data_IF_854523833630
#
_entry.id   IF_854523833630
#
_cell.length_a   1.000
_cell.length_b   1.000
_cell.length_c   1.000
_cell.angle_alpha   90.00
_cell.angle_beta   90.00
_cell.angle_gamma   90.00
#
_symmetry.space_group_name_H-M   'P 1'
#
loop_
_entity.id
_entity.type
_entity.pdbx_description
1 polymer ?
#
# COMPACT_ATOMS: atom_id res chain seq x y z
N UNK A 1 -28.05 56.12 -39.76
CA UNK A 1 -28.13 55.18 -39.14
C UNK A 1 -26.64 54.30 -38.35
N UNK A 2 -26.98 54.81 -37.19
CA UNK A 2 -26.18 54.60 -36.04
C UNK A 2 -26.06 52.72 -35.15
N UNK A 3 -24.70 52.36 -35.34
CA UNK A 3 -24.49 51.25 -35.36
C UNK A 3 -25.25 50.41 -33.56
N UNK A 4 -25.99 49.65 -33.10
CA UNK A 4 -26.73 49.07 -32.23
C UNK A 4 -25.66 47.96 -31.91
N UNK A 5 -24.18 47.96 -31.38
CA UNK A 5 -23.36 46.83 -30.67
C UNK A 5 -22.40 47.34 -29.69
N UNK A 6 -23.25 47.09 -28.68
CA UNK A 6 -23.02 47.60 -27.53
C UNK A 6 -21.30 46.26 -26.89
N UNK A 7 -20.37 46.61 -26.21
CA UNK A 7 -19.66 45.87 -25.99
C UNK A 7 -19.87 44.08 -25.44
N UNK A 8 -19.39 43.26 -25.60
CA UNK A 8 -20.08 42.02 -25.05
C UNK A 8 -19.48 41.98 -23.48
N UNK A 9 -20.39 41.82 -22.94
CA UNK A 9 -19.70 41.72 -21.67
C UNK A 9 -19.01 40.68 -21.61
N UNK A 10 -17.92 41.08 -20.79
CA UNK A 10 -17.06 39.49 -19.99
C UNK A 10 -17.58 38.58 -19.70
N UNK A 11 -17.14 36.97 -19.95
CA UNK A 11 -17.92 36.21 -19.33
C UNK A 11 -17.72 36.23 -17.76
N UNK A 12 -19.04 35.66 -16.95
CA UNK A 12 -18.71 35.26 -15.31
C UNK A 12 -17.39 34.77 -15.13
N UNK A 13 -17.10 34.40 -13.65
CA UNK A 13 -16.21 34.05 -12.94
C UNK A 13 -16.72 32.34 -13.01
N UNK A 14 -17.55 31.87 -13.40
CA UNK A 14 -17.78 30.83 -13.71
C UNK A 14 -17.93 29.93 -14.79
N UNK A 15 -18.06 31.09 -15.55
CA UNK A 15 -17.44 30.43 -17.08
C UNK A 15 -15.93 30.22 -17.53
N UNK A 16 -15.22 31.31 -16.90
CA UNK A 16 -13.73 31.39 -17.53
C UNK A 16 -13.22 30.15 -15.94
N UNK A 17 -13.47 29.83 -14.97
CA UNK A 17 -13.12 28.64 -14.71
C UNK A 17 -13.55 27.48 -15.27
N UNK A 18 -14.54 26.84 -15.73
CA UNK A 18 -14.92 25.74 -17.03
C UNK A 18 -13.85 25.84 -17.71
N UNK A 19 -13.97 26.68 -18.32
CA UNK A 19 -12.69 27.27 -19.60
C UNK A 19 -11.49 26.81 -19.30
N UNK A 20 -11.02 27.53 -18.19
CA UNK A 20 -9.70 26.70 -17.31
C UNK A 20 -9.26 25.08 -17.23
N UNK A 21 -10.46 24.41 -16.73
CA UNK A 21 -10.61 23.26 -16.78
C UNK A 21 -11.20 21.91 -17.62
N UNK A 22 -11.42 22.84 -18.77
CA UNK A 22 -11.41 22.07 -20.34
C UNK A 22 -10.16 22.16 -21.19
N UNK A 23 -9.44 23.33 -20.39
CA UNK A 23 -7.72 23.77 -21.04
C UNK A 23 -7.13 22.49 -20.80
N UNK A 24 -6.63 21.93 -22.34
CA UNK A 24 -5.98 20.47 -22.27
C UNK A 24 -4.67 20.65 -20.68
N UNK A 25 -4.37 21.73 -20.71
CA UNK A 25 -3.45 21.94 -19.40
C UNK A 25 -4.42 21.85 -18.11
N UNK A 26 -5.32 22.13 -17.99
CA UNK A 26 -6.68 21.88 -16.65
C UNK A 26 -6.69 20.54 -16.70
N UNK A 27 -6.98 19.50 -17.81
CA UNK A 27 -7.10 18.20 -17.90
C UNK A 27 -6.09 17.58 -17.05
N UNK A 28 -5.10 17.97 -17.55
CA UNK A 28 -3.37 17.32 -17.17
C UNK A 28 -3.05 16.95 -15.34
N UNK A 29 -3.65 18.64 -15.17
CA UNK A 29 -3.61 18.97 -13.51
C UNK A 29 -4.57 17.79 -13.05
N UNK A 30 -5.57 17.94 -13.77
CA UNK A 30 -6.70 17.16 -13.01
C UNK A 30 -6.70 15.88 -12.48
N UNK A 31 -6.27 15.28 -13.97
CA UNK A 31 -5.55 13.72 -14.15
C UNK A 31 -4.66 14.12 -12.65
N UNK A 32 -3.41 14.42 -13.16
CA UNK A 32 -2.39 14.35 -12.12
C UNK A 32 -2.55 14.26 -10.38
N UNK A 33 -4.05 15.34 -10.12
CA UNK A 33 -4.32 15.15 -9.01
C UNK A 33 -4.84 14.16 -8.67
N UNK A 34 -5.67 13.74 -9.17
CA UNK A 34 -6.75 12.54 -8.74
C UNK A 34 -5.39 11.02 -8.97
N UNK A 35 -4.84 11.32 -9.59
CA UNK A 35 -3.92 9.92 -9.64
C UNK A 35 -3.18 10.04 -8.44
N UNK A 36 -2.31 11.17 -8.01
CA UNK A 36 -1.76 11.37 -7.15
C UNK A 36 -2.48 11.00 -5.62
N UNK A 37 -4.11 11.63 -5.79
CA UNK A 37 -4.57 11.35 -4.39
C UNK A 37 -5.13 10.06 -4.77
N UNK A 38 -5.42 9.00 -5.78
CA UNK A 38 -5.84 8.27 -5.67
C UNK A 38 -4.30 6.70 -5.32
N UNK A 39 -2.94 7.31 -5.42
CA UNK A 39 -2.21 6.96 -4.78
C UNK A 39 -1.79 6.60 -3.41
N UNK A 40 -2.25 7.92 -2.81
CA UNK A 40 -2.29 7.74 -1.26
C UNK A 40 -3.48 6.97 -0.50
N UNK A 41 -4.74 7.57 -1.21
CA UNK A 41 -5.74 7.00 -0.30
C UNK A 41 -6.60 5.77 -0.53
N UNK A 42 -6.20 5.07 -1.82
CA UNK A 42 -6.55 4.12 -2.13
C UNK A 42 -5.92 3.02 -1.47
N UNK A 43 -4.54 2.89 -1.09
CA UNK A 43 -3.89 1.93 -0.01
C UNK A 43 -4.60 1.93 1.28
N UNK A 44 -4.32 3.25 1.99
CA UNK A 44 -4.98 3.48 3.12
C UNK A 44 -6.72 3.00 3.49
N UNK A 45 -7.23 3.36 2.73
CA UNK A 45 -8.88 2.52 2.85
C UNK A 45 -8.62 1.21 2.27
N UNK A 46 -7.70 0.22 1.24
CA UNK A 46 -8.05 -0.75 1.58
C UNK A 46 -6.78 -1.34 3.06
N UNK A 47 -6.19 -0.60 3.43
CA UNK A 47 -5.12 -0.89 5.16
C UNK A 47 -6.58 -0.71 6.09
N UNK A 48 -7.56 0.25 6.16
CA UNK A 48 -8.39 0.34 7.08
C UNK A 48 -9.36 -0.76 6.57
N UNK A 49 -10.47 -1.52 5.64
CA UNK A 49 -11.17 -2.51 5.43
C UNK A 49 -10.22 -3.79 5.92
N UNK A 50 -9.29 -4.19 5.65
CA UNK A 50 -8.71 -5.12 6.39
C UNK A 50 -8.80 -5.38 8.06
N UNK A 51 -7.82 -4.03 8.42
CA UNK A 51 -8.34 -3.99 9.81
C UNK A 51 -9.46 -4.36 10.47
N UNK A 52 -10.38 -3.58 9.81
CA UNK A 52 -11.99 -3.88 9.95
C UNK A 52 -12.80 -5.02 10.26
N UNK A 53 -12.13 -5.83 8.55
CA UNK A 53 -13.08 -6.71 8.96
C UNK A 53 -11.91 -9.06 8.73
N UNK A 54 -10.65 -8.46 9.13
CA UNK A 54 -9.82 -9.30 9.15
C UNK A 54 -9.55 -9.44 10.67
N UNK A 55 -9.56 -10.02 11.51
CA UNK A 55 -8.91 -10.49 12.96
C UNK A 55 -8.23 -11.33 12.69
N UNK A 56 -6.84 -11.73 13.15
CA UNK A 56 -5.81 -12.26 13.00
C UNK A 56 -5.86 -12.94 14.47
N UNK A 57 -5.45 -14.47 14.15
CA UNK A 57 -5.29 -15.69 15.28
C UNK A 57 -3.91 -15.47 15.47
N UNK A 58 -3.38 -15.18 16.83
CA UNK A 58 -2.13 -14.71 17.17
C UNK A 58 -2.11 -16.60 18.17
N UNK A 59 -0.84 -17.22 17.91
CA UNK A 59 -0.28 -18.09 18.86
C UNK A 59 -0.30 -17.79 20.42
N UNK A 60 -0.71 -18.06 21.22
CA UNK A 60 -0.90 -17.96 22.34
C UNK A 60 -2.21 -17.73 22.05
N UNK A 61 -3.27 -17.52 21.61
CA UNK A 61 -4.93 -17.10 21.80
C UNK A 61 -5.82 -15.75 22.07
N UNK A 62 -4.45 -14.76 21.71
CA UNK A 62 -4.48 -13.24 21.39
C UNK A 62 -5.86 -13.29 20.04
N UNK A 63 -6.18 -12.21 19.83
CA UNK A 63 -6.81 -11.55 17.98
C UNK A 63 -6.04 -10.41 18.03
N UNK A 64 -5.24 -10.56 17.05
CA UNK A 64 -4.60 -9.49 16.41
C UNK A 64 -5.35 -8.74 15.15
N UNK A 65 -4.87 -7.69 14.68
CA UNK A 65 -5.30 -6.82 13.35
C UNK A 65 -4.18 -6.23 12.54
N UNK A 66 -3.87 -6.51 11.33
CA UNK A 66 -3.34 -5.95 10.99
C UNK A 66 -4.15 -4.11 10.46
N UNK A 67 -2.72 -3.37 10.89
CA UNK A 67 -3.45 -2.15 10.39
C UNK A 67 -3.28 -1.36 9.19
N UNK A 68 -2.32 -1.94 8.71
CA UNK A 68 -1.20 -1.53 8.05
C UNK A 68 -0.48 -1.67 7.42
N UNK A 69 -0.38 -2.37 6.36
CA UNK A 69 0.62 -2.82 5.27
C UNK A 69 1.76 -1.63 4.55
N UNK A 70 2.82 -1.61 4.97
CA UNK A 70 3.79 -1.10 4.73
C UNK A 70 4.88 -0.84 3.26
N UNK A 71 5.08 -1.85 3.95
CA UNK A 71 5.64 -2.64 2.21
C UNK A 71 5.84 -4.12 1.60
N UNK A 72 6.13 -4.44 0.47
CA UNK A 72 5.75 -6.05 0.72
C UNK A 72 6.04 -6.93 1.57
N UNK A 73 6.76 -6.61 2.70
CA UNK A 73 7.68 -7.85 3.64
C UNK A 73 7.35 -6.80 5.03
N UNK A 74 6.22 -5.47 4.89
CA UNK A 74 6.44 -5.25 6.60
C UNK A 74 5.15 -4.57 6.79
N UNK A 75 4.71 -5.10 7.93
CA UNK A 75 3.45 -4.46 8.39
C UNK A 75 3.34 -3.91 9.94
N UNK A 76 2.05 -3.26 9.81
CA UNK A 76 2.08 -2.75 11.37
C UNK A 76 1.14 -3.61 12.43
N UNK A 77 1.03 -4.00 12.98
CA UNK A 77 0.21 -5.17 13.82
C UNK A 77 -0.61 -4.01 14.92
N UNK A 78 -1.47 -4.81 15.66
CA UNK A 78 -2.07 -4.53 16.48
C UNK A 78 -2.64 -5.47 17.41
N UNK A 79 -1.85 -6.08 18.77
CA UNK A 79 -2.37 -6.94 19.29
C UNK A 79 -2.58 -6.53 20.59
N UNK A 80 -3.83 -7.45 21.34
CA UNK A 80 -4.46 -6.95 22.92
C UNK A 80 -2.43 -6.72 24.09
N UNK A 81 -1.61 -7.61 23.78
CA UNK A 81 -0.41 -7.76 24.97
C UNK A 81 0.35 -6.41 24.68
N UNK A 82 0.62 -6.90 22.57
CA UNK A 82 2.25 -6.30 22.71
C UNK A 82 1.90 -4.91 22.44
N UNK A 83 0.73 -4.48 22.20
CA UNK A 83 0.15 -3.03 21.55
C UNK A 83 -0.20 -2.74 19.93
N UNK A 84 0.29 -2.08 19.44
CA UNK A 84 0.61 -1.12 18.11
C UNK A 84 2.41 -1.35 18.27
N UNK A 85 2.85 -2.46 16.59
CA UNK A 85 3.76 -2.65 16.56
C UNK A 85 4.30 -2.79 15.28
N UNK A 86 5.45 -2.51 14.61
CA UNK A 86 5.54 -2.74 13.30
C UNK A 86 6.28 -4.28 13.03
N UNK A 87 5.92 -4.90 12.23
CA UNK A 87 6.42 -6.53 12.34
C UNK A 87 6.67 -6.54 10.72
N UNK A 88 8.48 -7.07 10.49
CA UNK A 88 8.62 -8.11 9.38
C UNK A 88 8.24 -9.50 9.42
N UNK A 89 7.54 -9.55 8.03
CA UNK A 89 7.59 -10.68 7.59
C UNK A 89 8.25 -11.65 7.19
N UNK A 90 8.36 -12.93 7.73
CA UNK A 90 9.60 -13.46 7.50
C UNK A 90 9.47 -14.80 6.48
N UNK A 91 10.51 -15.28 5.75
CA UNK A 91 10.84 -16.43 5.11
C UNK A 91 11.07 -15.96 3.52
N UNK A 92 10.58 -14.64 3.30
CA UNK A 92 10.80 -13.97 1.94
C UNK A 92 11.53 -12.13 2.00
N UNK A 93 11.93 -12.06 0.94
CA UNK A 93 12.54 -10.61 0.67
C UNK A 93 11.41 -9.71 -0.25
N UNK A 94 10.91 -8.77 -0.48
CA UNK A 94 10.62 -7.80 -1.21
C UNK A 94 11.30 -6.18 -1.51
N UNK A 95 11.23 -6.19 -2.69
CA UNK A 95 12.03 -4.64 -3.46
C UNK A 95 11.92 -3.62 -2.36
N UNK A 96 12.67 -2.41 -2.63
CA UNK A 96 12.45 -1.88 -1.39
C UNK A 96 11.70 -0.64 -1.88
N UNK A 97 11.00 -0.19 -1.04
CA UNK A 97 9.85 1.35 -1.26
C UNK A 97 10.04 2.19 -0.72
N UNK A 98 11.34 2.30 0.56
CA UNK A 98 11.16 4.11 0.87
C UNK A 98 12.90 4.28 0.89
N UNK A 99 13.80 3.25 0.26
CA UNK A 99 14.88 3.46 -0.31
C UNK A 99 15.54 2.68 -1.56
N UNK A 100 14.94 3.18 -2.77
CA UNK A 100 14.78 1.77 -3.77
C UNK A 100 16.25 2.44 -4.25
N UNK A 101 16.55 1.61 -5.19
CA UNK A 101 18.04 2.43 -5.54
C UNK A 101 17.58 2.52 -7.07
N UNK A 102 16.72 2.24 -7.56
CA UNK A 102 15.90 2.44 -8.81
C UNK A 102 14.24 2.69 -9.15
N UNK A 103 13.83 3.41 -10.05
CA UNK A 103 12.77 3.54 -10.54
C UNK A 103 12.21 1.58 -10.69
N UNK A 104 12.71 1.19 -10.90
CA UNK A 104 12.47 -0.14 -11.21
C UNK A 104 11.84 -1.43 -9.81
N UNK A 105 12.78 -1.05 -9.36
CA UNK A 105 12.57 -1.39 -7.77
C UNK A 105 11.65 -0.74 -7.16
N UNK A 106 11.60 0.75 -7.19
CA UNK A 106 10.37 1.40 -6.60
C UNK A 106 8.80 0.79 -6.81
N UNK A 107 8.40 0.63 -8.09
CA UNK A 107 7.61 0.04 -8.92
C UNK A 107 7.23 -1.22 -8.47
N UNK A 108 8.27 -2.30 -8.38
CA UNK A 108 7.93 -3.39 -8.15
C UNK A 108 8.06 -3.93 -6.58
N UNK A 109 8.37 -2.62 -5.70
CA UNK A 109 7.81 -2.86 -4.76
C UNK A 109 6.54 -1.98 -4.38
N UNK A 110 5.76 -1.39 -5.14
CA UNK A 110 4.52 -0.70 -4.81
C UNK A 110 3.65 -1.88 -5.28
N UNK A 111 3.64 -2.65 -6.27
CA UNK A 111 3.39 -3.79 -6.35
C UNK A 111 3.15 -5.45 -5.77
N UNK A 112 4.48 -5.60 -4.83
CA UNK A 112 4.77 -6.28 -3.85
C UNK A 112 3.92 -6.16 -2.58
N UNK A 113 3.86 -4.57 -2.28
CA UNK A 113 2.70 -4.35 -1.08
C UNK A 113 1.56 -4.02 -1.08
N UNK A 114 1.41 -4.07 -3.01
CA UNK A 114 -0.31 -4.55 -3.62
C UNK A 114 -0.71 -6.01 -3.26
N UNK A 115 -0.05 -6.62 -3.31
CA UNK A 115 0.05 -8.27 -3.82
C UNK A 115 -0.23 -8.51 -2.13
N UNK A 116 0.82 -8.22 -1.37
CA UNK A 116 0.40 -8.83 -0.02
C UNK A 116 -1.09 -8.44 0.66
N UNK A 117 -1.24 -6.64 0.46
CA UNK A 117 -2.55 -6.68 0.73
C UNK A 117 -3.31 -7.14 -0.05
N UNK A 118 -3.84 -7.32 -0.72
CA UNK A 118 -4.37 -8.56 -1.79
C UNK A 118 -4.74 -9.68 -1.01
N UNK A 119 -3.80 -10.47 -1.17
CA UNK A 119 -3.70 -11.82 -0.02
C UNK A 119 -4.38 -12.22 1.08
N UNK A 120 -3.84 -10.44 2.14
CA UNK A 120 -4.96 -10.22 3.35
C UNK A 120 -6.19 -10.44 3.26
N UNK A 121 -6.37 -9.57 1.94
CA UNK A 121 -7.78 -9.44 1.65
C UNK A 121 -8.74 -10.18 1.43
N UNK A 122 -8.35 -11.66 0.84
CA UNK A 122 -8.59 -12.59 -0.08
C UNK A 122 -9.05 -13.51 1.11
N UNK A 123 -7.83 -13.59 2.03
CA UNK A 123 -8.08 -14.61 3.10
C UNK A 123 -8.95 -14.73 4.01
N UNK A 124 -9.66 -15.77 4.38
CA UNK A 124 -10.92 -16.35 5.42
C UNK A 124 -10.09 -16.04 7.04
N UNK A 125 -8.84 -16.48 6.66
CA UNK A 125 -8.10 -17.22 8.06
C UNK A 125 -7.21 -16.61 8.00
N UNK A 126 -6.91 -15.69 9.17
CA UNK A 126 -5.29 -15.05 9.41
C UNK A 126 -4.91 -16.12 10.52
N UNK A 127 -3.07 -16.19 10.91
CA UNK A 127 -2.69 -16.42 11.85
C UNK A 127 -1.54 -15.66 11.91
N UNK A 128 -0.99 -15.79 13.19
CA UNK A 128 0.37 -14.79 13.10
C UNK A 128 1.50 -15.39 14.08
N UNK A 129 2.76 -15.99 14.22
CA UNK A 129 3.59 -16.55 14.92
C UNK A 129 4.90 -16.12 15.28
N UNK A 130 4.83 -15.29 16.35
CA UNK A 130 6.22 -14.45 16.57
C UNK A 130 7.57 -15.41 16.92
N UNK A 131 8.46 -14.97 16.04
CA UNK A 131 9.70 -15.36 16.20
C UNK A 131 11.01 -14.28 16.98
N UNK A 132 10.60 -13.45 18.02
CA UNK A 132 11.78 -12.42 18.32
C UNK A 132 11.43 -11.19 17.64
N UNK A 133 12.50 -10.56 17.86
CA UNK A 133 12.89 -9.13 17.31
C UNK A 133 13.92 -8.26 16.72
N UNK A 134 13.76 -7.96 15.72
CA UNK A 134 14.85 -7.73 14.75
C UNK A 134 16.14 -6.68 15.39
N UNK A 135 16.91 -5.83 14.85
CA UNK A 135 17.94 -5.20 15.22
C UNK A 135 17.28 -3.84 15.23
N UNK A 136 16.50 -3.75 14.58
CA UNK A 136 15.10 -2.02 14.29
C UNK A 136 14.37 -2.09 15.22
N UNK A 137 13.82 -3.18 16.07
CA UNK A 137 12.99 -3.09 17.15
C UNK A 137 11.50 -3.26 16.66
N UNK A 138 11.73 -3.91 14.93
CA UNK A 138 10.42 -4.61 14.61
C UNK A 138 10.07 -5.95 14.95
N UNK A 139 9.21 -6.59 15.64
CA UNK A 139 8.77 -7.58 15.30
C UNK A 139 9.39 -8.62 14.81
N UNK A 140 9.68 -10.19 14.50
CA UNK A 140 9.88 -11.23 13.42
C UNK A 140 8.64 -11.99 13.66
N UNK A 141 7.54 -12.04 12.44
CA UNK A 141 6.45 -13.14 12.56
C UNK A 141 6.31 -13.79 11.33
N UNK A 142 5.88 -14.67 11.40
CA UNK A 142 5.56 -15.48 10.25
C UNK A 142 3.26 -15.43 10.27
N UNK A 143 3.43 -15.10 8.92
CA UNK A 143 1.97 -15.27 8.77
C UNK A 143 1.26 -16.00 8.10
N UNK A 144 0.35 -16.74 8.74
CA UNK A 144 -0.28 -17.85 7.44
C UNK A 144 -1.79 -17.04 6.74
N UNK A 145 -1.76 -17.29 5.89
CA UNK A 145 -3.39 -16.97 5.62
C UNK A 145 -3.98 -18.26 4.64
N UNK A 146 -4.80 -18.38 5.52
CA UNK A 146 -5.77 -19.87 5.29
C UNK A 146 -4.92 -21.07 5.19
N UNK A 147 -3.98 -21.35 6.47
CA UNK A 147 -3.06 -22.21 6.33
C UNK A 147 -1.55 -22.30 5.30
N UNK A 148 -1.47 -21.29 4.71
CA UNK A 148 -0.53 -21.55 3.86
C UNK A 148 0.29 -20.35 4.06
N UNK A 149 1.85 -20.61 4.65
CA UNK A 149 2.94 -19.33 4.47
C UNK A 149 2.77 -18.19 3.72
N UNK A 150 2.53 -17.18 3.99
CA UNK A 150 2.68 -15.90 3.03
C UNK A 150 3.72 -15.80 2.28
N UNK A 151 4.84 -15.92 2.97
CA UNK A 151 6.08 -16.39 2.33
C UNK A 151 6.23 -17.09 0.82
N UNK A 152 5.75 -18.06 1.03
CA UNK A 152 5.44 -19.00 -0.11
C UNK A 152 4.41 -18.46 -1.24
N UNK A 153 3.39 -17.83 -0.60
CA UNK A 153 2.59 -16.74 -1.22
C UNK A 153 2.85 -15.66 -2.50
N UNK A 154 3.44 -14.93 -1.39
CA UNK A 154 4.32 -14.34 -1.94
C UNK A 154 5.51 -14.16 -2.91
N UNK A 155 6.43 -15.19 -2.98
CA UNK A 155 7.42 -15.51 -3.65
C UNK A 155 6.90 -16.30 -5.33
N UNK A 156 5.66 -16.95 -5.19
CA UNK A 156 4.46 -17.60 -6.16
C UNK A 156 4.03 -16.42 -6.79
N UNK A 157 4.39 -15.27 -6.69
CA UNK A 157 3.60 -13.98 -7.46
C UNK A 157 4.56 -13.73 -8.10
N UNK A 158 5.99 -14.00 -7.98
CA UNK A 158 7.31 -13.52 -9.07
C UNK A 158 7.83 -11.89 -8.08
N UNK A 159 6.95 -11.43 -7.14
CA UNK A 159 6.81 -10.25 -6.77
C UNK A 159 8.06 -10.21 -5.18
N UNK A 160 8.38 -11.45 -4.74
CA UNK A 160 9.52 -11.54 -3.46
C UNK A 160 10.45 -12.72 -3.85
N UNK A 161 10.95 -13.14 -3.30
CA UNK A 161 12.36 -13.69 -3.22
C UNK A 161 12.37 -14.75 -1.58
N UNK A 162 12.68 -16.33 -2.07
CA UNK A 162 13.21 -16.72 -0.88
C UNK A 162 13.79 -16.10 0.09
N UNK A 163 14.00 -15.75 1.20
CA UNK A 163 15.40 -14.96 2.19
C UNK A 163 15.58 -16.01 3.07
N UNK A 164 16.98 -16.68 2.73
CA UNK A 164 17.52 -17.77 3.41
C UNK A 164 19.29 -17.23 4.65
N UNK A 165 18.79 -16.09 4.87
CA UNK A 165 19.73 -14.86 5.36
C UNK A 165 20.79 -14.69 4.85
N UNK A 166 21.20 -14.84 3.27
CA UNK A 166 22.34 -14.11 2.78
C UNK A 166 22.54 -12.82 2.49
N UNK A 167 23.05 -12.16 1.10
CA UNK A 167 23.04 -11.13 0.52
C UNK A 167 21.78 -10.96 -0.13
N UNK A 168 21.34 -9.61 -0.11
CA UNK A 168 20.46 -9.22 -1.20
C UNK A 168 20.72 -8.84 -1.75
N UNK A 169 19.70 -9.80 -3.10
CA UNK A 169 20.28 -9.20 -4.46
C UNK A 169 19.64 -7.78 -4.97
N UNK A 170 20.54 -7.21 -5.94
CA UNK A 170 19.38 -6.61 -6.74
C UNK A 170 18.56 -6.85 -7.16
N UNK A 171 17.21 -5.83 -7.01
CA UNK A 171 15.99 -5.39 -7.60
C UNK A 171 16.41 -4.47 -8.84
N UNK A 172 17.20 -3.76 -9.05
CA UNK A 172 17.34 -3.35 -10.19
C UNK A 172 18.32 -4.30 -11.84
#
# INVERSE_FOLDING_TARGET
MARLFGPARPPGPVTSFVRRLVSLRGLFRIVMAVTVVGLIVLPLVADLVNAATKPILAEGGGTCRILRVIDGDTVTLMCPEEGVQSARLMGFDTPEKYAPKCLTEFIAAERASWALRTLIQKADRLKVAYNGVDRYGRALVRLELDGQDVADRMVRTGLARVNSGGLRGSWC
#
